data_IF_464824393887
#
_entry.id   IF_464824393887
#
_cell.length_a   1.000
_cell.length_b   1.000
_cell.length_c   1.000
_cell.angle_alpha   90.00
_cell.angle_beta   90.00
_cell.angle_gamma   90.00
#
_symmetry.space_group_name_H-M   'P 1'
#
loop_
_entity.id
_entity.type
_entity.pdbx_description
1 polymer ?
#
# COMPACT_ATOMS: atom_id res chain seq x y z
N UNK A 1 7.42 -17.21 25.20
CA UNK A 1 7.64 -16.23 23.92
C UNK A 1 7.70 -14.54 24.83
N UNK A 2 8.25 -13.92 24.40
CA UNK A 2 8.68 -13.17 24.58
C UNK A 2 7.63 -11.94 23.93
N UNK A 3 7.32 -10.80 24.50
CA UNK A 3 6.47 -9.49 23.74
C UNK A 3 7.57 -9.15 22.50
N UNK A 4 8.62 -9.05 22.06
CA UNK A 4 8.72 -8.55 20.90
C UNK A 4 9.02 -9.87 19.94
N UNK A 5 9.10 -11.48 20.14
CA UNK A 5 8.96 -12.36 19.71
C UNK A 5 7.29 -12.54 18.96
N UNK A 6 6.31 -11.91 20.17
CA UNK A 6 5.17 -11.90 19.67
C UNK A 6 4.51 -11.13 18.77
N UNK A 7 5.34 -9.83 18.90
CA UNK A 7 5.03 -8.82 17.87
C UNK A 7 5.78 -9.15 16.36
N UNK A 8 6.60 -9.70 16.65
CA UNK A 8 7.12 -10.06 15.13
C UNK A 8 6.61 -11.05 14.58
N UNK A 9 5.91 -12.05 15.27
CA UNK A 9 5.29 -12.97 14.67
C UNK A 9 3.96 -12.30 13.88
N UNK A 10 3.13 -11.17 14.72
CA UNK A 10 1.79 -10.81 14.96
C UNK A 10 2.48 -10.19 13.31
N UNK A 11 2.97 -9.25 13.26
CA UNK A 11 3.56 -8.51 12.21
C UNK A 11 3.53 -9.61 11.13
N UNK A 12 3.84 -10.77 11.03
CA UNK A 12 4.32 -11.57 10.09
C UNK A 12 3.25 -12.37 9.51
N UNK A 13 2.81 -13.09 10.75
CA UNK A 13 1.71 -13.67 9.87
C UNK A 13 0.38 -13.46 10.24
N UNK A 14 -0.12 -12.64 10.90
CA UNK A 14 -1.31 -11.71 11.23
C UNK A 14 -1.45 -10.49 10.31
N UNK A 15 -0.76 -9.69 10.10
CA UNK A 15 -0.48 -8.34 10.16
C UNK A 15 -0.55 -8.32 8.06
N UNK A 16 0.66 -8.47 7.96
CA UNK A 16 0.75 -8.98 6.29
C UNK A 16 0.12 -9.51 5.61
N UNK A 17 -0.06 -10.66 6.03
CA UNK A 17 -1.44 -11.58 5.44
C UNK A 17 -2.71 -11.00 4.75
N UNK A 18 -3.09 -10.64 6.09
CA UNK A 18 -4.39 -9.62 6.11
C UNK A 18 -4.72 -8.42 5.13
N UNK A 19 -3.44 -7.65 5.45
CA UNK A 19 -3.47 -6.54 4.81
C UNK A 19 -3.17 -6.61 3.38
N UNK A 20 -2.86 -7.93 2.57
CA UNK A 20 -2.64 -8.70 1.07
C UNK A 20 -3.96 -8.75 0.51
N UNK A 21 -4.90 -9.30 1.60
CA UNK A 21 -6.05 -10.15 1.75
C UNK A 21 -6.93 -8.59 1.48
N UNK A 22 -6.89 -7.68 2.16
CA UNK A 22 -7.76 -6.21 2.04
C UNK A 22 -7.71 -5.38 0.64
N UNK A 23 -5.91 -5.25 0.60
CA UNK A 23 -6.05 -4.89 -1.14
C UNK A 23 -6.03 -5.65 -2.20
N UNK A 24 -6.04 -6.57 -1.96
CA UNK A 24 -7.10 -7.86 -2.88
C UNK A 24 -8.78 -7.35 -2.83
N UNK A 25 -9.32 -7.98 -1.31
CA UNK A 25 -10.57 -7.38 -1.55
C UNK A 25 -11.40 -5.87 -2.22
N UNK A 26 -10.11 -5.07 -2.34
CA UNK A 26 -10.67 -3.26 -2.78
C UNK A 26 -10.36 -3.41 -3.80
N UNK A 27 -9.11 -4.13 -4.43
CA UNK A 27 -9.52 -4.37 -5.91
C UNK A 27 -11.16 -5.00 -6.51
N UNK A 28 -11.35 -6.01 -5.84
CA UNK A 28 -12.81 -6.35 -5.78
C UNK A 28 -13.90 -5.63 -6.16
N UNK A 29 -13.87 -4.65 -5.18
CA UNK A 29 -14.70 -3.71 -4.96
C UNK A 29 -14.40 -2.97 -6.18
N UNK A 30 -13.88 -2.15 -6.82
CA UNK A 30 -13.33 -1.53 -7.80
C UNK A 30 -13.61 -2.04 -9.15
N UNK A 31 -13.64 -3.67 -9.11
CA UNK A 31 -14.26 -3.85 -10.37
C UNK A 31 -15.24 -4.30 -10.50
N UNK A 32 -15.84 -4.27 -9.39
CA UNK A 32 -17.37 -4.67 -9.31
C UNK A 32 -18.26 -3.36 -9.92
N UNK A 33 -17.62 -2.28 -9.07
CA UNK A 33 -18.19 -1.01 -9.04
C UNK A 33 -17.81 -0.10 -11.20
N UNK A 34 -16.73 -1.02 -11.30
CA UNK A 34 -16.48 -0.16 -13.17
C UNK A 34 -16.22 0.91 -12.71
N UNK A 35 -14.42 1.10 -12.13
CA UNK A 35 -13.97 1.97 -12.05
C UNK A 35 -13.18 2.24 -12.96
N UNK A 36 -13.58 1.95 -13.82
CA UNK A 36 -12.84 2.26 -15.45
C UNK A 36 -14.04 3.90 -15.74
N UNK A 37 -15.56 3.41 -15.30
CA UNK A 37 -16.30 4.17 -15.85
C UNK A 37 -16.77 4.96 -15.25
N UNK A 38 -16.44 5.43 -14.07
CA UNK A 38 -16.80 6.44 -12.98
C UNK A 38 -15.47 7.40 -12.71
N UNK A 39 -14.54 6.88 -12.19
CA UNK A 39 -13.21 7.82 -11.30
C UNK A 39 -11.94 7.55 -12.52
N UNK A 40 -11.59 6.37 -12.85
CA UNK A 40 -11.28 6.22 -14.15
C UNK A 40 -9.32 5.89 -13.77
N UNK A 41 -8.69 6.60 -15.01
CA UNK A 41 -7.61 6.35 -14.42
C UNK A 41 -6.74 6.84 -13.52
N UNK A 42 -7.32 8.13 -12.61
CA UNK A 42 -6.74 8.69 -11.99
C UNK A 42 -6.87 8.50 -10.68
N UNK A 43 -7.49 7.67 -10.26
CA UNK A 43 -8.21 6.94 -8.78
C UNK A 43 -6.83 5.65 -8.88
N UNK A 44 -7.07 5.23 -9.65
CA UNK A 44 -6.10 3.75 -10.11
C UNK A 44 -4.49 3.67 -10.13
N UNK A 45 -3.92 5.42 -10.36
CA UNK A 45 -2.96 5.36 -10.06
C UNK A 45 -2.39 5.91 -8.68
N UNK A 46 -3.24 6.54 -8.00
CA UNK A 46 -2.98 7.02 -5.86
C UNK A 46 -3.47 5.08 -5.79
N UNK A 47 -3.93 4.59 -6.36
CA UNK A 47 -4.04 2.99 -5.62
C UNK A 47 -2.44 2.63 -5.65
N UNK A 48 -1.73 2.41 -6.96
CA UNK A 48 -0.50 1.68 -7.18
C UNK A 48 0.25 3.13 -6.17
N UNK A 49 0.25 4.02 -6.09
CA UNK A 49 0.97 5.27 -5.57
C UNK A 49 0.81 4.54 -3.57
N UNK A 50 -0.31 4.79 -3.22
CA UNK A 50 -0.28 4.03 -2.00
C UNK A 50 0.37 2.83 -1.55
N UNK A 51 0.05 1.99 -2.42
CA UNK A 51 0.99 0.15 -2.52
C UNK A 51 1.94 0.38 -2.25
N UNK A 52 2.72 1.42 -3.15
CA UNK A 52 4.08 1.63 -3.38
C UNK A 52 4.94 2.39 -2.00
N UNK A 53 3.86 3.46 -1.28
CA UNK A 53 4.20 4.11 -0.21
C UNK A 53 4.37 3.30 0.95
N UNK A 54 3.59 2.31 1.11
CA UNK A 54 3.46 1.36 1.99
C UNK A 54 4.27 -0.05 1.92
N UNK A 55 4.10 -0.42 0.68
CA UNK A 55 5.35 -1.68 -0.02
C UNK A 55 6.73 -1.53 0.15
N UNK A 56 6.90 -0.25 -0.39
CA UNK A 56 8.72 -0.09 -0.14
C UNK A 56 9.18 -0.28 1.37
N UNK A 57 8.19 0.61 2.29
CA UNK A 57 9.06 0.68 3.49
C UNK A 57 8.75 -0.60 4.26
N UNK A 58 7.66 -1.57 3.96
CA UNK A 58 7.72 -3.28 4.13
C UNK A 58 8.73 -3.90 3.83
N UNK A 59 9.12 -3.63 2.84
CA UNK A 59 10.21 -3.97 2.05
C UNK A 59 11.75 -3.79 2.40
N UNK A 60 11.66 -2.54 2.93
CA UNK A 60 12.72 -2.00 3.76
C UNK A 60 12.87 -2.89 4.85
N UNK A 61 12.23 -2.68 6.01
CA UNK A 61 12.21 -3.40 7.40
C UNK A 61 12.27 -5.07 7.08
N UNK A 62 11.71 -5.51 6.68
CA UNK A 62 12.08 -7.06 5.89
C UNK A 62 13.42 -7.26 5.70
N UNK A 63 14.17 -6.13 4.96
CA UNK A 63 15.34 -6.86 4.24
C UNK A 63 16.68 -6.10 4.93
N UNK A 64 16.16 -4.91 5.81
CA UNK A 64 17.40 -4.37 7.02
C UNK A 64 17.19 -4.56 8.36
N UNK A 65 17.61 -4.73 9.37
CA UNK A 65 17.76 -4.73 10.48
C UNK A 65 16.98 -2.96 11.40
N UNK A 66 16.02 -3.46 12.08
CA UNK A 66 14.89 -2.13 12.19
C UNK A 66 16.09 -1.33 13.06
N UNK A 67 16.34 -0.34 12.91
CA UNK A 67 17.21 1.00 13.00
C UNK A 67 16.35 2.32 12.84
N UNK A 68 17.11 3.12 13.56
CA UNK A 68 16.35 4.92 13.25
C UNK A 68 15.67 5.31 11.23
N UNK A 69 17.17 4.86 10.89
CA UNK A 69 17.24 4.95 9.15
C UNK A 69 15.32 4.44 8.91
N UNK A 70 15.56 2.94 9.34
CA UNK A 70 13.96 2.01 8.54
C UNK A 70 12.88 2.58 9.60
N UNK A 71 12.98 3.42 10.99
CA UNK A 71 11.67 3.71 11.32
C UNK A 71 11.43 5.00 10.68
N UNK A 72 12.36 5.66 10.31
CA UNK A 72 12.42 7.35 9.58
C UNK A 72 11.56 6.86 8.12
N UNK A 73 11.79 5.42 7.27
CA UNK A 73 11.47 5.48 5.86
C UNK A 73 9.95 5.36 6.33
N UNK A 74 9.72 4.10 7.36
CA UNK A 74 8.59 4.08 7.63
C UNK A 74 7.91 4.81 7.73
N UNK A 75 7.78 5.41 9.05
CA UNK A 75 7.01 6.92 9.14
C UNK A 75 7.01 7.49 8.65
N UNK A 76 7.91 8.00 7.15
CA UNK A 76 8.00 9.15 5.76
C UNK A 76 6.77 8.11 4.63
N UNK A 77 7.08 7.03 4.90
CA UNK A 77 6.00 6.33 4.00
C UNK A 77 4.78 6.02 4.39
N UNK A 78 4.34 5.99 5.50
CA UNK A 78 3.04 5.83 6.60
C UNK A 78 1.96 7.49 6.74
N UNK A 79 3.35 8.40 6.66
CA UNK A 79 2.68 9.69 6.41
C UNK A 79 2.16 10.57 4.99
N UNK A 80 2.98 9.85 4.03
CA UNK A 80 2.44 10.07 2.49
C UNK A 80 1.24 9.18 2.41
N UNK A 81 1.38 8.05 2.72
CA UNK A 81 0.23 6.94 2.38
C UNK A 81 -1.31 7.65 3.04
N UNK A 82 -1.17 8.28 4.36
CA UNK A 82 -1.87 9.26 4.88
C UNK A 82 -2.36 10.06 3.57
N UNK A 83 -1.20 11.14 3.68
CA UNK A 83 -1.68 11.91 2.64
C UNK A 83 -2.39 11.46 1.42
N UNK A 84 -2.06 10.78 0.68
CA UNK A 84 -2.29 9.94 -0.63
C UNK A 84 -3.84 9.26 -0.75
N UNK A 85 -4.12 8.78 0.80
CA UNK A 85 -5.45 7.74 1.04
C UNK A 85 -7.00 9.02 1.20
N UNK A 86 -6.14 10.38 2.04
CA UNK A 86 -7.14 11.06 1.88
C UNK A 86 -7.21 12.13 0.61
N UNK A 87 -6.54 12.07 -0.64
CA UNK A 87 -6.56 12.51 -1.51
C UNK A 87 -7.41 11.87 -2.83
N UNK A 88 -7.51 10.34 -1.92
CA UNK A 88 -8.08 9.88 -2.97
C UNK A 88 -9.08 9.59 -2.74
N UNK A 89 -9.95 9.46 -1.38
CA UNK A 89 -11.12 9.31 -0.96
C UNK A 89 -11.67 10.75 -1.19
N UNK A 90 -11.40 11.85 -1.06
CA UNK A 90 -11.17 13.08 -1.66
C UNK A 90 -11.75 13.01 -2.72
N UNK A 91 -11.37 12.45 -3.61
CA UNK A 91 -11.51 12.49 -4.94
C UNK A 91 -12.64 11.32 -5.26
N UNK A 92 -12.44 10.15 -5.17
CA UNK A 92 -13.18 9.45 -5.16
C UNK A 92 -14.83 9.46 -5.11
N UNK A 93 -14.93 10.43 -3.89
CA UNK A 93 -16.69 10.61 -3.34
C UNK A 93 -17.28 11.30 -3.95
N UNK A 94 -16.90 12.26 -4.78
CA UNK A 94 -17.42 13.10 -5.77
C UNK A 94 -17.62 12.46 -7.32
N UNK A 95 -17.17 11.81 -7.66
CA UNK A 95 -17.13 11.06 -8.89
C UNK A 95 -18.31 9.63 -8.62
N UNK A 96 -17.73 8.89 -7.75
CA UNK A 96 -18.84 7.48 -7.41
C UNK A 96 -19.24 7.52 -5.76
N UNK A 97 -20.03 6.50 -6.05
CA UNK A 97 -20.80 5.85 -4.86
C UNK A 97 -19.31 5.01 -3.77
N UNK A 98 -19.21 5.05 -2.76
CA UNK A 98 -18.25 4.03 -2.08
C UNK A 98 -18.74 3.57 -1.50
N UNK A 99 -19.37 2.10 -1.07
CA UNK A 99 -20.18 1.42 -0.73
C UNK A 99 -19.74 0.64 0.75
N UNK A 100 -20.45 0.81 1.28
CA UNK A 100 -20.04 0.48 3.13
C UNK A 100 -19.15 -0.94 3.45
N UNK A 101 -18.96 -1.92 2.54
CA UNK A 101 -18.15 -2.80 2.58
C UNK A 101 -17.11 -2.32 1.55
N UNK A 102 -16.89 -1.02 0.94
CA UNK A 102 -15.64 -1.09 0.18
C UNK A 102 -14.90 0.06 1.47
N UNK A 103 -15.54 0.80 2.20
CA UNK A 103 -15.30 1.47 3.17
C UNK A 103 -14.89 0.98 4.37
N UNK A 104 -15.08 -0.21 4.45
CA UNK A 104 -14.77 -0.96 5.35
C UNK A 104 -13.35 -1.98 5.37
N UNK A 105 -13.47 -2.16 3.88
CA UNK A 105 -12.24 -2.82 3.80
C UNK A 105 -10.96 -1.25 3.94
N UNK A 106 -11.36 0.08 3.56
CA UNK A 106 -10.22 1.13 3.28
C UNK A 106 -9.91 1.04 4.92
N UNK A 107 -10.80 0.64 5.91
CA UNK A 107 -10.26 0.93 7.23
C UNK A 107 -9.20 -0.10 7.40
N UNK A 108 -9.37 -1.25 7.01
CA UNK A 108 -8.40 -1.68 7.19
C UNK A 108 -6.76 -1.59 6.75
N UNK A 109 -7.03 -0.99 5.30
CA UNK A 109 -6.28 -0.85 4.47
C UNK A 109 -5.17 0.52 5.19
N UNK A 110 -5.83 1.26 5.93
CA UNK A 110 -5.41 2.32 7.14
C UNK A 110 -4.90 2.08 8.01
N UNK A 111 -5.79 1.16 8.72
CA UNK A 111 -5.68 0.96 9.91
C UNK A 111 -3.97 -0.44 10.33
N UNK A 112 -4.00 -1.02 9.62
CA UNK A 112 -3.09 -2.35 9.42
C UNK A 112 -2.03 -1.73 9.41
N UNK A 113 -1.53 -0.52 8.50
CA UNK A 113 -0.20 -0.34 8.43
C UNK A 113 0.17 0.94 9.52
N UNK A 114 -0.86 1.35 10.29
CA UNK A 114 -0.16 1.97 11.04
C UNK A 114 -0.19 1.18 12.53
N UNK A 115 -0.66 0.08 12.71
CA UNK A 115 -0.48 -1.00 13.63
C UNK A 115 0.60 -1.43 13.68
N UNK A 116 1.60 -1.51 12.09
CA UNK A 116 2.51 -2.17 12.15
C UNK A 116 3.94 -0.98 12.70
N UNK A 117 3.60 0.19 12.11
CA UNK A 117 5.04 0.92 12.49
C UNK A 117 4.78 1.29 14.00
N UNK A 118 3.13 1.64 13.96
CA UNK A 118 3.64 1.75 16.01
C UNK A 118 3.71 0.80 16.69
N UNK A 119 3.24 -1.16 16.29
CA UNK A 119 3.88 -1.96 17.07
C UNK A 119 5.91 -1.81 16.74
N UNK A 120 5.99 -1.80 15.68
CA UNK A 120 7.27 -1.60 15.51
C UNK A 120 8.39 -0.94 16.12
N UNK A 121 7.48 0.54 16.62
CA UNK A 121 8.09 1.71 17.12
C UNK A 121 8.18 1.15 18.37
N UNK A 122 7.54 0.46 19.19
CA UNK A 122 7.41 0.19 20.57
C UNK A 122 8.04 -1.65 21.22
N UNK A 123 8.54 -1.90 19.89
CA UNK A 123 9.35 -2.79 20.08
C UNK A 123 10.86 -2.56 19.98
N UNK A 124 10.96 -1.47 19.66
CA UNK A 124 12.23 -0.63 19.67
C UNK A 124 12.48 0.56 20.20
N UNK A 125 11.48 0.66 20.95
CA UNK A 125 12.00 1.44 22.30
C UNK A 125 13.32 2.58 22.64
N UNK A 126 13.52 1.09 23.07
CA UNK A 126 15.65 1.37 23.85
C UNK A 126 16.04 1.59 22.82
N UNK A 127 16.36 1.20 21.34
CA UNK A 127 17.28 1.26 20.23
C UNK A 127 17.16 2.40 19.66
N UNK A 128 15.73 3.07 19.90
CA UNK A 128 15.64 4.24 19.09
C UNK A 128 16.03 5.44 20.52
N UNK A 129 15.43 5.55 21.53
CA UNK A 129 16.47 6.32 22.44
C UNK A 129 17.55 6.64 22.76
N UNK A 130 18.47 4.95 22.61
CA UNK A 130 19.97 5.30 22.61
C UNK A 130 20.52 5.98 21.16
N UNK A 131 19.43 5.55 20.20
CA UNK A 131 19.89 6.21 18.64
C UNK A 131 20.02 8.02 18.89
N UNK A 132 18.72 8.48 19.49
CA UNK A 132 18.33 9.92 20.08
C UNK A 132 19.33 10.39 20.66
N UNK A 133 20.13 9.73 21.30
CA UNK A 133 20.47 9.87 22.76
C UNK A 133 22.04 10.16 21.94
N UNK A 134 22.44 10.11 21.03
CA UNK A 134 23.88 9.51 20.50
C UNK A 134 24.53 9.07 20.97
N UNK A 135 24.07 7.44 21.67
CA UNK A 135 24.95 6.50 22.39
C UNK A 135 24.86 5.39 21.31
N UNK A 136 26.33 5.72 20.48
CA UNK A 136 26.95 4.00 19.51
C UNK A 136 26.92 4.48 18.26
N UNK A 137 27.94 3.42 17.71
CA UNK A 137 28.20 3.99 16.67
C UNK A 137 27.12 3.81 15.01
N UNK A 138 26.20 3.22 14.98
CA UNK A 138 25.46 2.33 14.21
C UNK A 138 24.10 2.47 13.98
N UNK A 139 23.75 3.35 14.52
CA UNK A 139 22.10 3.84 14.76
C UNK A 139 21.33 3.74 13.30
N UNK A 140 22.33 4.31 12.14
CA UNK A 140 21.23 4.99 10.89
C UNK A 140 22.23 4.04 9.67
N UNK A 141 22.68 3.11 10.03
CA UNK A 141 23.39 2.05 8.97
C UNK A 141 22.39 1.41 8.41
N UNK A 142 22.36 1.17 7.41
CA UNK A 142 21.21 -0.05 6.78
C UNK A 142 21.99 -1.81 6.47
N UNK A 143 21.69 -1.96 7.53
CA UNK A 143 22.44 -3.53 7.62
C UNK A 143 21.21 -4.75 7.69
N UNK A 144 21.71 -5.70 6.97
CA UNK A 144 20.66 -6.59 6.54
C UNK A 144 20.32 -7.40 7.98
N UNK A 145 18.92 -8.00 7.91
CA UNK A 145 17.76 -8.00 8.30
C UNK A 145 18.08 -10.04 8.66
N UNK A 146 18.07 -10.12 10.00
CA UNK A 146 18.18 -11.98 10.13
C UNK A 146 16.31 -12.65 9.55
N UNK A 147 15.56 -11.71 8.41
CA UNK A 147 14.42 -12.60 8.07
C UNK A 147 15.19 -13.57 7.25
N UNK A 148 14.57 -14.58 7.74
CA UNK A 148 15.21 -15.65 6.01
C UNK A 148 14.55 -15.46 4.81
N UNK A 149 15.21 -15.41 3.90
CA UNK A 149 14.98 -15.06 2.37
C UNK A 149 14.00 -15.61 1.67
N UNK A 150 13.39 -17.06 2.20
CA UNK A 150 12.58 -17.44 2.00
C UNK A 150 11.33 -17.11 2.39
N UNK A 151 11.10 -16.27 3.05
CA UNK A 151 10.33 -15.77 4.28
C UNK A 151 9.46 -14.25 3.16
N UNK A 152 10.65 -13.54 2.85
CA UNK A 152 10.78 -12.45 2.10
C UNK A 152 10.37 -12.89 0.61
N UNK A 153 10.79 -14.03 -0.28
CA UNK A 153 10.83 -14.61 -1.35
C UNK A 153 9.10 -14.78 -1.35
N UNK A 154 8.54 -15.20 -0.34
CA UNK A 154 7.16 -15.37 -0.05
C UNK A 154 6.03 -14.21 0.05
N UNK A 155 6.47 -13.04 0.78
CA UNK A 155 6.11 -12.08 0.85
C UNK A 155 5.41 -11.21 -0.31
N UNK A 156 7.21 -11.45 -1.44
CA UNK A 156 7.10 -10.59 -2.42
C UNK A 156 6.37 -11.56 -3.78
N UNK A 157 6.39 -12.63 -3.21
CA UNK A 157 5.22 -13.52 -4.50
C UNK A 157 3.63 -13.19 -4.26
N UNK A 158 3.40 -13.16 -2.44
CA UNK A 158 2.12 -13.05 -2.06
C UNK A 158 1.63 -11.09 -2.41
N UNK A 159 2.59 -10.75 -2.56
CA UNK A 159 2.28 -8.79 -2.65
C UNK A 159 2.45 -8.86 -4.20
N UNK A 160 3.07 -9.96 -5.28
CA UNK A 160 2.60 -9.29 -6.54
C UNK A 160 1.44 -9.83 -7.13
N UNK A 161 0.72 -11.25 -6.40
CA UNK A 161 -0.50 -11.74 -6.21
C UNK A 161 -1.42 -11.21 -5.61
N UNK A 162 -1.39 -10.21 -5.13
CA UNK A 162 -2.51 -10.10 -4.06
C UNK A 162 -2.72 -8.23 -4.35
N UNK A 163 -1.09 -7.93 -5.14
CA UNK A 163 -1.82 -6.61 -5.12
C UNK A 163 -1.27 -5.97 -6.36
N UNK A 164 0.10 -6.37 -6.60
CA UNK A 164 0.67 -5.53 -8.08
C UNK A 164 -0.02 -5.58 -9.16
N UNK A 165 -0.56 -7.51 -8.80
CA UNK A 165 -1.01 -7.76 -10.38
C UNK A 165 -2.81 -7.18 -10.78
N UNK A 166 -3.55 -7.33 -9.59
CA UNK A 166 -4.75 -6.15 -9.61
C UNK A 166 -4.93 -5.00 -9.55
N UNK A 167 -3.71 -4.45 -9.21
CA UNK A 167 -3.83 -3.09 -9.16
C UNK A 167 -3.12 -2.51 -10.86
N UNK A 168 -2.52 -3.27 -11.22
CA UNK A 168 -2.24 -2.81 -12.74
C UNK A 168 -2.76 -3.72 -13.73
N UNK A 169 -3.99 -4.65 -13.41
CA UNK A 169 -5.14 -4.46 -14.09
C UNK A 169 -5.89 -3.71 -14.02
N UNK A 170 -6.23 -3.68 -13.06
CA UNK A 170 -6.95 -2.46 -12.87
C UNK A 170 -6.53 -0.66 -13.69
N UNK A 171 -5.74 -0.75 -13.15
CA UNK A 171 -4.53 0.63 -14.42
C UNK A 171 -5.28 0.33 -15.65
N UNK A 172 -4.84 -1.32 -16.19
CA UNK A 172 -4.92 -1.34 -17.43
C UNK A 172 -6.27 -1.33 -18.06
N UNK A 173 -7.28 -1.84 -17.31
CA UNK A 173 -8.45 -1.50 -17.44
C UNK A 173 -9.29 -0.27 -17.64
N UNK A 174 -8.50 0.64 -16.76
CA UNK A 174 -9.04 2.68 -16.64
C UNK A 174 -8.54 2.91 -17.78
N UNK A 175 -6.87 2.85 -18.67
CA UNK A 175 -6.40 2.86 -19.59
C UNK A 175 -7.14 2.66 -21.05
N UNK A 176 -7.84 1.23 -21.01
CA UNK A 176 -8.51 1.11 -22.05
C UNK A 176 -9.68 1.30 -22.11
N UNK A 177 -10.52 1.59 -21.24
CA UNK A 177 -11.80 2.68 -21.51
C UNK A 177 -11.54 4.05 -21.52
N UNK A 178 -10.56 4.58 -21.06
CA UNK A 178 -10.38 5.92 -21.45
C UNK A 178 -9.95 6.15 -22.85
N UNK A 179 -9.08 5.12 -23.31
CA UNK A 179 -8.91 5.08 -24.89
C UNK A 179 -9.91 5.08 -25.77
N UNK A 180 -11.10 4.09 -25.31
CA UNK A 180 -11.99 3.62 -25.93
C UNK A 180 -12.93 4.81 -26.41
N UNK A 181 -13.34 5.37 -25.18
CA UNK A 181 -13.64 6.51 -24.88
C UNK A 181 -13.63 7.79 -25.79
N UNK A 182 -12.24 7.74 -25.97
CA UNK A 182 -11.82 8.91 -26.61
C UNK A 182 -11.50 8.59 -28.38
N UNK A 183 -11.62 7.55 -28.97
CA UNK A 183 -11.71 7.41 -30.41
C UNK A 183 -13.17 6.99 -30.49
N UNK A 184 -14.35 6.68 -29.58
CA UNK A 184 -15.42 7.44 -30.11
C UNK A 184 -16.03 8.37 -29.74
N UNK A 185 -16.00 9.38 -29.13
CA UNK A 185 -15.84 10.63 -29.23
C UNK A 185 -15.49 11.39 -30.34
N UNK A 186 -14.51 11.01 -31.12
CA UNK A 186 -13.60 11.50 -31.94
C UNK A 186 -14.37 11.31 -33.71
N UNK A 187 -14.59 9.78 -33.36
CA UNK A 187 -15.45 8.97 -34.61
C UNK A 187 -16.75 9.82 -34.63
N UNK A 188 -17.37 10.40 -33.77
CA UNK A 188 -18.89 11.32 -33.55
C UNK A 188 -18.91 12.49 -33.87
N UNK A 189 -17.64 13.04 -33.97
CA UNK A 189 -17.09 14.41 -34.35
C UNK A 189 -16.87 14.88 -35.97
N UNK A 190 -15.98 14.01 -36.63
CA UNK A 190 -16.04 13.32 -37.35
C UNK A 190 -17.57 13.76 -38.54
N UNK A 191 -17.70 14.97 -39.11
CA UNK A 191 -18.99 15.15 -39.92
C UNK A 191 -19.25 14.30 -41.05
N UNK A 192 -20.23 13.26 -41.39
CA UNK A 192 -20.55 12.88 -42.59
C UNK A 192 -20.00 13.58 -43.79
N UNK A 193 -18.87 13.66 -44.21
CA UNK A 193 -18.28 13.84 -45.76
C UNK A 193 -19.27 13.24 -46.40
N UNK A 194 -20.29 14.20 -47.30
CA UNK A 194 -21.00 13.62 -48.69
C UNK A 194 -20.05 12.68 -49.50
#
# INVERSE_FOLDING_TARGET
MGVADFIDMYIRYGIIPVWLVAGFADWLCHRRTHIEANAGTKESVMHIAQMLEVGVPLMVALIFEINLSVILIMVAGLVLHEATALWDVSYARQRREITAVEQHIHSFLELLPICAVTLIIGANLEPIRNAILGHGPRHFALTTSHVPLAYIGAVVVAAVLFAALPYAEELMRCVRYRNDSRARSDAQRLPHAP
#
